data_IF_164382739372
#
_entry.id   IF_164382739372
#
_cell.length_a   1.000
_cell.length_b   1.000
_cell.length_c   1.000
_cell.angle_alpha   90.00
_cell.angle_beta   90.00
_cell.angle_gamma   90.00
#
_symmetry.space_group_name_H-M   'P 1'
#
loop_
_entity.id
_entity.type
_entity.pdbx_description
1 polymer ?
#
# COMPACT_ATOMS: atom_id res chain seq x y z
N UNK A 1 -47.21 -14.56 -25.00
CA UNK A 1 -47.31 -13.40 -25.21
C UNK A 1 -47.11 -12.95 -23.65
N UNK A 2 -46.57 -12.98 -22.94
CA UNK A 2 -46.27 -12.45 -21.80
C UNK A 2 -44.72 -12.57 -21.17
N UNK A 3 -43.71 -12.83 -21.92
CA UNK A 3 -42.56 -12.96 -21.77
C UNK A 3 -41.62 -11.60 -22.82
N UNK A 4 -42.52 -11.75 -23.64
CA UNK A 4 -42.00 -10.32 -24.70
C UNK A 4 -41.79 -9.05 -23.47
N UNK A 5 -43.02 -8.20 -23.10
CA UNK A 5 -43.84 -7.29 -22.29
C UNK A 5 -42.82 -6.87 -21.59
N UNK A 6 -41.92 -8.61 -20.48
CA UNK A 6 -41.63 -8.25 -19.26
C UNK A 6 -39.80 -7.76 -20.27
N UNK A 7 -39.34 -8.23 -20.89
CA UNK A 7 -37.81 -8.00 -21.38
C UNK A 7 -38.11 -6.59 -21.91
N UNK A 8 -38.99 -5.85 -23.04
CA UNK A 8 -38.89 -4.28 -22.92
C UNK A 8 -39.31 -3.63 -21.82
N UNK A 9 -39.77 -3.76 -20.73
CA UNK A 9 -39.70 -2.84 -19.42
C UNK A 9 -38.74 -3.21 -19.16
N UNK A 10 -37.94 -4.30 -19.18
CA UNK A 10 -36.52 -4.49 -18.33
C UNK A 10 -35.68 -3.15 -19.30
N UNK A 11 -35.66 -3.60 -20.75
CA UNK A 11 -34.88 -2.76 -21.46
C UNK A 11 -34.92 -1.39 -21.64
N UNK A 12 -36.34 -0.73 -21.34
CA UNK A 12 -36.62 0.58 -21.01
C UNK A 12 -36.08 0.98 -19.57
N UNK A 13 -35.82 0.18 -18.20
CA UNK A 13 -35.47 0.46 -17.07
C UNK A 13 -34.33 0.82 -17.45
N UNK A 14 -33.36 -0.51 -18.06
CA UNK A 14 -31.92 0.08 -18.06
C UNK A 14 -31.31 1.22 -18.68
N UNK A 15 -32.35 1.21 -20.02
CA UNK A 15 -31.94 2.89 -20.44
C UNK A 15 -32.47 3.83 -19.42
N UNK A 16 -33.17 3.77 -18.69
CA UNK A 16 -33.42 5.08 -17.82
C UNK A 16 -32.59 5.30 -16.55
N UNK A 17 -31.90 4.13 -16.05
CA UNK A 17 -30.73 3.84 -15.79
C UNK A 17 -29.37 4.45 -15.91
N UNK A 18 -29.29 4.12 -17.24
CA UNK A 18 -28.39 4.55 -18.15
C UNK A 18 -28.25 5.95 -18.03
N UNK A 19 -28.98 6.76 -18.50
CA UNK A 19 -29.78 8.22 -18.92
C UNK A 19 -29.35 9.04 -17.59
N UNK A 20 -30.22 8.21 -16.35
CA UNK A 20 -29.40 8.87 -14.56
C UNK A 20 -28.20 8.84 -15.24
N UNK A 21 -27.76 7.76 -14.95
CA UNK A 21 -26.01 7.46 -14.84
C UNK A 21 -25.08 8.74 -15.44
N UNK A 22 -25.82 8.61 -16.63
CA UNK A 22 -24.97 9.58 -17.53
C UNK A 22 -25.40 11.19 -17.16
N UNK A 23 -26.70 11.29 -16.97
CA UNK A 23 -26.88 12.90 -15.97
C UNK A 23 -26.35 12.96 -14.53
N UNK A 24 -26.10 11.81 -13.78
CA UNK A 24 -25.36 12.43 -12.61
C UNK A 24 -23.59 12.63 -12.97
N UNK A 25 -23.35 12.16 -13.98
CA UNK A 25 -21.74 12.02 -14.48
C UNK A 25 -21.80 13.83 -15.01
N UNK A 26 -22.61 14.10 -15.61
CA UNK A 26 -22.70 15.32 -16.27
C UNK A 26 -22.99 15.74 -15.23
N UNK A 27 -23.51 16.08 -13.61
CA UNK A 27 -24.40 17.19 -12.96
C UNK A 27 -22.79 17.00 -12.08
N UNK A 28 -22.40 15.91 -11.97
CA UNK A 28 -20.81 16.19 -11.14
C UNK A 28 -19.80 16.72 -12.03
N UNK A 29 -19.71 17.06 -13.24
CA UNK A 29 -18.90 18.28 -14.24
C UNK A 29 -19.51 19.54 -14.03
N UNK A 30 -20.88 20.04 -13.80
CA UNK A 30 -21.00 20.65 -13.50
C UNK A 30 -22.01 21.53 -12.17
N UNK A 31 -22.15 21.19 -11.31
CA UNK A 31 -22.19 21.81 -9.96
C UNK A 31 -20.82 21.55 -8.87
N UNK A 32 -19.93 22.70 -9.24
CA UNK A 32 -19.04 23.24 -7.98
C UNK A 32 -19.69 24.28 -7.70
N UNK A 33 -20.21 23.81 -6.37
CA UNK A 33 -20.30 25.35 -5.73
C UNK A 33 -19.63 26.27 -5.17
N UNK A 34 -19.86 27.52 -5.37
CA UNK A 34 -19.31 28.65 -4.53
C UNK A 34 -17.54 28.78 -4.50
N UNK A 35 -16.70 28.80 -5.28
CA UNK A 35 -15.32 29.14 -4.89
C UNK A 35 -14.71 29.46 -3.62
N UNK A 36 -14.79 28.54 -2.66
CA UNK A 36 -13.06 28.95 -1.63
C UNK A 36 -12.11 28.98 -2.51
N UNK A 37 -11.94 29.48 -3.53
CA UNK A 37 -10.80 29.50 -4.41
C UNK A 37 -9.25 29.99 -3.37
N UNK A 38 -8.46 29.10 -3.09
CA UNK A 38 -7.50 29.58 -3.08
C UNK A 38 -6.13 29.91 -3.38
N UNK A 39 -6.11 31.00 -3.79
CA UNK A 39 -5.16 31.83 -4.11
C UNK A 39 -3.90 30.63 -4.76
N UNK A 40 -3.69 30.53 -6.18
CA UNK A 40 -2.66 29.44 -6.41
C UNK A 40 -1.28 30.78 -6.04
N UNK A 41 -0.14 30.19 -5.84
CA UNK A 41 1.08 31.04 -5.93
C UNK A 41 1.44 31.28 -7.03
N UNK A 42 1.89 32.17 -7.87
CA UNK A 42 2.48 32.43 -8.95
C UNK A 42 4.01 31.90 -9.17
N UNK A 43 4.33 31.33 -7.84
CA UNK A 43 5.59 31.09 -7.67
C UNK A 43 5.54 29.58 -8.11
N UNK A 44 6.67 28.71 -8.50
CA UNK A 44 6.59 27.24 -8.40
C UNK A 44 7.69 26.65 -7.87
N UNK A 45 7.28 25.29 -6.88
CA UNK A 45 8.16 25.17 -5.82
C UNK A 45 9.35 25.04 -6.55
N UNK A 46 10.44 24.85 -5.69
CA UNK A 46 11.89 25.30 -5.94
C UNK A 46 12.79 23.96 -5.02
N UNK A 47 12.72 22.53 -5.72
CA UNK A 47 13.74 21.89 -4.81
C UNK A 47 15.35 22.08 -4.79
N UNK A 48 15.58 23.24 -5.50
CA UNK A 48 17.02 23.74 -5.17
C UNK A 48 17.89 24.39 -4.18
N UNK A 49 16.34 24.70 -3.53
CA UNK A 49 16.23 25.73 -2.32
C UNK A 49 16.10 24.72 -1.15
N UNK A 50 15.64 23.56 -0.87
CA UNK A 50 15.91 22.37 0.59
C UNK A 50 17.03 22.55 0.61
N UNK A 51 17.25 22.25 1.66
CA UNK A 51 17.97 21.59 2.54
C UNK A 51 17.69 20.04 2.63
N UNK A 52 18.67 19.02 3.45
CA UNK A 52 18.44 17.49 3.33
C UNK A 52 17.38 17.07 4.67
N UNK A 53 17.96 18.39 5.60
CA UNK A 53 17.18 18.27 6.55
C UNK A 53 15.57 18.23 6.96
N UNK A 54 15.04 19.24 5.85
CA UNK A 54 13.98 19.71 5.61
C UNK A 54 13.25 18.35 4.82
N UNK A 55 13.78 18.17 3.89
CA UNK A 55 14.19 17.24 2.87
C UNK A 55 12.95 15.66 3.69
N UNK A 56 13.69 15.51 4.41
CA UNK A 56 13.78 14.47 5.30
C UNK A 56 12.42 14.70 6.02
N UNK A 57 12.19 16.05 6.66
CA UNK A 57 11.08 16.18 7.38
C UNK A 57 9.64 16.39 6.48
N UNK A 58 9.35 16.91 5.10
CA UNK A 58 8.83 16.57 4.75
C UNK A 58 8.38 15.75 3.42
N UNK A 59 9.62 14.59 3.50
CA UNK A 59 9.40 13.83 2.17
C UNK A 59 9.55 12.46 3.00
N UNK A 60 10.32 12.24 4.13
CA UNK A 60 11.00 11.20 4.10
C UNK A 60 12.19 10.75 3.78
N UNK A 61 12.60 11.35 2.80
CA UNK A 61 14.12 11.24 2.09
C UNK A 61 14.87 12.61 2.34
N UNK A 62 16.20 12.06 2.09
CA UNK A 62 17.15 13.54 2.04
C UNK A 62 16.81 13.82 0.48
N UNK A 63 17.80 14.95 0.36
CA UNK A 63 17.87 15.89 -0.90
C UNK A 63 18.13 14.19 -2.05
N UNK A 64 19.85 13.99 -1.56
CA UNK A 64 20.12 12.87 -2.64
C UNK A 64 19.57 11.64 -2.56
N UNK A 65 18.78 11.02 -1.36
CA UNK A 65 17.64 9.64 -1.23
C UNK A 65 16.46 9.94 -2.75
N UNK A 66 16.01 11.19 -2.91
CA UNK A 66 15.25 12.02 -3.38
C UNK A 66 15.44 12.18 -5.29
N UNK A 67 17.05 12.50 -5.67
CA UNK A 67 17.29 13.02 -6.65
C UNK A 67 17.57 10.99 -7.02
N UNK A 68 18.29 10.04 -6.35
CA UNK A 68 18.37 8.81 -6.86
C UNK A 68 17.11 8.18 -7.11
N UNK A 69 16.02 8.44 -6.30
CA UNK A 69 14.41 7.93 -6.39
C UNK A 69 14.12 8.31 -7.69
N UNK A 70 14.20 9.19 -8.32
CA UNK A 70 13.58 10.04 -9.48
C UNK A 70 13.97 8.97 -10.39
N UNK A 71 15.49 8.32 -10.96
CA UNK A 71 15.98 7.78 -11.94
C UNK A 71 15.96 6.32 -11.44
N UNK A 72 15.90 5.88 -10.26
CA UNK A 72 15.30 4.46 -10.08
C UNK A 72 14.03 4.03 -10.10
N UNK A 73 13.04 4.96 -9.66
CA UNK A 73 11.19 4.50 -10.31
C UNK A 73 11.36 4.82 -11.41
N UNK A 74 12.31 5.26 -12.61
CA UNK A 74 11.82 5.35 -14.22
C UNK A 74 10.91 6.36 -14.22
N UNK A 75 10.72 7.52 -13.62
CA UNK A 75 9.73 8.79 -13.99
C UNK A 75 9.98 8.96 -15.17
N UNK A 76 9.08 9.97 -16.19
CA UNK A 76 9.12 10.59 -17.33
C UNK A 76 9.53 11.29 -17.18
N UNK A 77 10.61 11.85 -17.62
CA UNK A 77 11.18 13.51 -17.40
C UNK A 77 9.99 14.61 -17.30
N UNK A 78 9.24 14.55 -17.96
CA UNK A 78 7.18 15.15 -17.65
C UNK A 78 6.40 14.23 -17.74
N UNK A 79 6.20 13.86 -16.53
CA UNK A 79 5.08 13.20 -16.35
C UNK A 79 3.53 14.04 -16.44
N UNK A 80 2.50 13.32 -17.76
CA UNK A 80 1.37 13.86 -18.27
C UNK A 80 0.58 13.19 -17.83
N UNK A 81 -0.54 13.75 -17.11
CA UNK A 81 -1.47 12.62 -16.28
C UNK A 81 -3.04 12.66 -17.77
N UNK A 82 -3.54 11.71 -17.89
CA UNK A 82 -4.77 11.47 -18.80
C UNK A 82 -6.05 13.13 -18.95
N UNK A 83 -5.78 13.71 -17.44
CA UNK A 83 -6.52 15.27 -17.48
C UNK A 83 -5.37 16.48 -18.73
N UNK A 84 -4.49 16.02 -19.09
CA UNK A 84 -3.47 16.79 -19.59
C UNK A 84 -2.64 17.85 -18.90
N UNK A 85 -2.71 17.91 -17.28
CA UNK A 85 -1.48 18.19 -16.84
C UNK A 85 -0.22 17.47 -16.54
N UNK A 86 0.64 18.79 -16.37
CA UNK A 86 2.22 18.15 -16.62
C UNK A 86 3.19 18.55 -15.30
N UNK A 87 3.59 17.62 -14.84
CA UNK A 87 4.87 17.80 -14.16
C UNK A 87 6.17 17.24 -14.78
N UNK A 88 7.30 18.24 -14.10
CA UNK A 88 8.51 17.43 -14.08
C UNK A 88 8.86 15.98 -12.74
N UNK A 89 9.39 14.92 -13.65
CA UNK A 89 9.43 13.88 -12.86
C UNK A 89 9.60 13.84 -11.36
N UNK A 90 10.58 15.06 -11.16
CA UNK A 90 11.17 15.31 -9.62
C UNK A 90 9.98 16.02 -8.38
N UNK A 91 8.98 17.06 -8.95
CA UNK A 91 8.21 17.56 -8.82
C UNK A 91 7.31 17.18 -8.39
N UNK A 92 6.23 15.90 -9.42
CA UNK A 92 5.86 15.02 -9.42
C UNK A 92 5.51 13.79 -8.37
N UNK A 93 6.96 13.39 -8.15
CA UNK A 93 7.59 12.26 -6.43
C UNK A 93 7.41 13.10 -5.78
N UNK A 94 7.61 14.14 -5.32
CA UNK A 94 7.69 15.35 -4.45
C UNK A 94 5.97 15.76 -4.17
N UNK A 95 5.21 15.87 -4.96
CA UNK A 95 3.59 15.54 -4.92
C UNK A 95 3.12 14.37 -3.93
N UNK A 96 3.76 13.71 -4.27
CA UNK A 96 3.64 12.24 -3.84
C UNK A 96 3.63 11.87 -2.62
N UNK A 97 5.30 12.20 -2.27
CA UNK A 97 5.74 12.05 -1.20
C UNK A 97 5.48 12.82 0.18
N UNK A 98 4.97 13.84 -0.65
CA UNK A 98 4.53 15.18 0.72
C UNK A 98 3.16 14.54 1.00
N UNK A 99 2.28 14.21 0.33
CA UNK A 99 0.66 13.41 0.56
C UNK A 99 0.87 12.53 1.05
N UNK A 100 1.81 11.49 1.31
CA UNK A 100 1.96 10.09 1.87
C UNK A 100 2.43 10.42 3.20
N UNK A 101 3.30 11.09 3.23
CA UNK A 101 3.75 11.72 4.59
C UNK A 101 3.03 12.11 5.60
N UNK A 102 2.03 12.99 5.33
CA UNK A 102 0.86 13.75 5.97
C UNK A 102 0.13 13.90 5.20
N UNK A 103 -1.31 13.72 6.19
CA UNK A 103 -2.67 14.05 5.64
C UNK A 103 -3.22 15.55 5.57
N UNK A 104 -2.08 16.89 5.02
CA UNK A 104 -2.65 17.98 5.07
C UNK A 104 -3.53 18.19 4.10
N UNK A 105 -4.67 19.29 4.42
CA UNK A 105 -5.55 19.56 3.59
C UNK A 105 -4.74 19.68 1.78
N UNK A 106 -6.21 19.59 0.68
CA UNK A 106 -5.14 20.19 -0.52
C UNK A 106 -4.65 21.54 -0.71
N UNK A 107 -5.46 22.41 -0.27
CA UNK A 107 -5.00 24.01 0.16
C UNK A 107 -3.42 24.15 0.27
N UNK A 108 -3.14 23.58 2.00
CA UNK A 108 -1.92 24.06 2.04
C UNK A 108 -0.56 23.40 0.95
N UNK A 109 -0.82 21.74 0.05
CA UNK A 109 -0.18 21.67 -0.84
C UNK A 109 -0.17 22.16 -1.95
N UNK A 110 -1.28 22.74 -2.49
CA UNK A 110 -1.74 24.08 -3.72
C UNK A 110 -0.74 24.76 -3.24
N UNK A 111 -0.37 25.26 -2.11
CA UNK A 111 0.68 26.67 -1.74
C UNK A 111 1.53 26.17 -2.19
N UNK A 112 2.10 24.82 -1.39
CA UNK A 112 3.44 24.42 -1.57
C UNK A 112 4.00 24.33 -3.11
N UNK A 113 2.97 23.57 -3.36
CA UNK A 113 3.39 23.09 -5.21
C UNK A 113 3.28 24.29 -5.88
N UNK A 114 2.53 25.34 -5.47
CA UNK A 114 2.14 26.21 -7.07
C UNK A 114 1.28 25.99 -7.66
N UNK A 115 0.57 24.63 -7.35
CA UNK A 115 -0.46 24.12 -8.34
C UNK A 115 -1.79 23.88 -7.91
N UNK A 116 -2.81 24.06 -9.29
CA UNK A 116 -4.28 23.71 -8.27
C UNK A 116 -4.15 22.34 -7.81
N UNK A 117 -5.77 22.26 -6.95
CA UNK A 117 -5.50 21.19 -6.58
C UNK A 117 -6.53 19.87 -7.62
N UNK A 118 -6.72 20.48 -8.35
CA UNK A 118 -6.90 19.29 -9.53
C UNK A 118 -5.93 18.45 -10.03
N UNK A 119 -5.20 19.64 -10.44
CA UNK A 119 -3.63 19.43 -11.09
C UNK A 119 -2.93 18.47 -10.00
N UNK A 120 -2.54 18.67 -8.60
CA UNK A 120 -2.17 17.32 -7.69
C UNK A 120 -2.79 16.50 -7.30
N UNK A 121 -3.81 16.52 -7.16
CA UNK A 121 -4.82 15.10 -7.13
C UNK A 121 -4.25 13.99 -8.71
N UNK A 122 -4.62 14.82 -9.61
CA UNK A 122 -4.23 13.85 -10.91
C UNK A 122 -2.80 13.25 -10.91
N UNK A 123 -1.92 14.91 -10.70
CA UNK A 123 -0.06 13.73 -10.91
C UNK A 123 -0.24 13.00 -10.07
N UNK A 124 -0.45 13.21 -8.26
CA UNK A 124 -0.12 12.26 -7.21
C UNK A 124 -1.01 10.62 -7.60
N UNK A 125 -2.28 10.57 -8.17
CA UNK A 125 -2.56 9.47 -8.91
C UNK A 125 -1.76 8.74 -9.84
N UNK A 126 -1.62 9.60 -10.86
CA UNK A 126 -0.31 9.32 -12.08
C UNK A 126 0.73 8.40 -11.17
N UNK A 127 1.20 8.77 -10.28
CA UNK A 127 2.93 8.46 -10.10
C UNK A 127 2.83 7.51 -9.30
N UNK A 128 1.48 7.44 -7.92
CA UNK A 128 0.97 6.25 -7.24
C UNK A 128 1.05 5.43 -8.39
N UNK A 129 0.15 5.19 -9.52
CA UNK A 129 -0.57 4.44 -10.28
C UNK A 129 1.06 3.73 -10.58
N UNK A 130 2.16 4.57 -11.31
CA UNK A 130 3.19 4.02 -12.19
C UNK A 130 4.20 2.89 -10.82
N UNK A 131 4.45 3.72 -9.92
CA UNK A 131 4.94 2.58 -8.85
C UNK A 131 4.55 1.47 -8.67
N UNK A 132 2.89 1.63 -8.11
CA UNK A 132 2.36 0.41 -8.19
C UNK A 132 2.25 -0.45 -9.09
N UNK A 133 2.39 -0.16 -10.56
CA UNK A 133 2.71 -1.48 -11.40
C UNK A 133 3.79 -1.45 -11.86
N UNK A 134 5.20 -0.87 -11.64
CA UNK A 134 5.90 -1.57 -12.14
C UNK A 134 7.00 -2.11 -11.00
N UNK A 135 6.65 -1.57 -9.93
CA UNK A 135 7.40 -2.77 -8.56
C UNK A 135 6.44 -3.26 -7.72
N UNK A 136 4.94 -3.27 -7.78
CA UNK A 136 4.36 -4.05 -6.87
C UNK A 136 4.72 -5.67 -7.00
N UNK A 137 5.45 -6.07 -8.07
CA UNK A 137 6.07 -7.51 -8.01
C UNK A 137 7.43 -7.37 -6.98
N UNK A 138 7.96 -7.22 -6.34
CA UNK A 138 9.09 -6.36 -5.65
C UNK A 138 7.87 -7.10 -3.99
N UNK A 139 7.14 -6.88 -3.69
CA UNK A 139 6.08 -7.22 -2.41
C UNK A 139 5.00 -8.65 -3.11
N UNK A 140 5.67 -9.30 -3.60
CA UNK A 140 4.74 -10.32 -4.15
C UNK A 140 5.95 -11.46 -4.61
N UNK A 141 6.55 -11.65 -2.88
CA UNK A 141 7.64 -13.12 -2.16
C UNK A 141 8.41 -12.93 -3.92
N UNK A 142 9.75 -12.02 -4.10
CA UNK A 142 10.90 -12.05 -4.62
C UNK A 142 11.56 -13.15 -5.02
N UNK A 143 11.07 -13.97 -5.68
CA UNK A 143 12.28 -15.06 -5.29
C UNK A 143 13.74 -14.89 -5.83
N UNK A 144 14.09 -13.90 -6.06
CA UNK A 144 15.46 -13.29 -6.73
C UNK A 144 16.18 -13.13 -5.63
N UNK A 145 15.24 -11.87 -5.38
CA UNK A 145 16.00 -11.49 -3.43
C UNK A 145 15.88 -13.03 -2.51
N UNK A 146 14.93 -13.41 -2.10
CA UNK A 146 14.81 -14.27 -1.18
C UNK A 146 15.33 -15.73 -1.59
N UNK A 147 16.58 -15.81 -1.91
CA UNK A 147 17.09 -16.86 -1.92
C UNK A 147 16.98 -18.32 -1.11
N UNK A 148 17.51 -19.10 -1.67
CA UNK A 148 17.61 -20.80 -0.21
C UNK A 148 18.81 -20.08 0.80
N UNK A 149 19.81 -19.54 0.11
CA UNK A 149 20.53 -18.67 1.50
C UNK A 149 20.09 -17.73 2.14
N UNK A 150 19.08 -16.72 1.89
CA UNK A 150 18.60 -16.15 2.37
C UNK A 150 17.34 -16.64 3.21
N UNK A 151 16.95 -17.77 2.97
CA UNK A 151 16.12 -18.10 4.06
C UNK A 151 17.12 -18.83 4.98
N UNK A 152 18.00 -19.73 4.52
CA UNK A 152 18.68 -20.37 5.69
C UNK A 152 19.24 -18.81 7.02
N UNK A 153 19.38 -17.57 6.26
CA UNK A 153 20.18 -16.81 7.07
C UNK A 153 18.89 -15.74 7.86
N UNK A 154 17.87 -16.22 7.26
CA UNK A 154 16.31 -15.43 8.11
C UNK A 154 16.14 -16.40 9.44
N UNK A 155 16.51 -17.99 9.22
CA UNK A 155 16.37 -18.95 9.98
C UNK A 155 16.74 -18.50 11.30
N UNK A 156 18.61 -19.03 10.81
CA UNK A 156 19.43 -18.57 11.85
C UNK A 156 19.23 -17.44 13.02
N UNK A 157 18.99 -15.75 12.12
CA UNK A 157 18.52 -14.76 13.09
C UNK A 157 17.19 -15.06 13.67
N UNK A 158 16.41 -15.76 13.24
CA UNK A 158 15.17 -15.70 14.35
C UNK A 158 15.72 -17.15 15.52
N UNK A 159 16.91 -17.77 15.38
CA UNK A 159 17.13 -19.13 16.01
C UNK A 159 18.21 -18.16 16.68
N UNK A 160 19.13 -17.06 16.89
CA UNK A 160 19.84 -16.31 17.66
C UNK A 160 18.65 -14.98 18.36
N UNK A 161 17.64 -15.11 17.97
CA UNK A 161 16.68 -14.16 18.91
C UNK A 161 16.11 -15.42 19.85
N UNK A 162 16.18 -16.29 19.73
CA UNK A 162 15.47 -17.64 20.72
C UNK A 162 14.52 -18.15 20.19
N UNK A 163 14.11 -17.47 18.68
CA UNK A 163 13.07 -18.87 18.66
C UNK A 163 13.38 -19.95 18.90
N UNK A 164 12.81 -20.80 19.03
CA UNK A 164 13.04 -22.42 19.28
C UNK A 164 13.01 -23.10 18.28
N UNK A 165 12.04 -22.80 17.43
CA UNK A 165 11.56 -23.13 15.77
C UNK A 165 13.25 -22.69 14.70
N UNK A 166 14.16 -24.20 14.04
CA UNK A 166 15.49 -23.61 13.78
C UNK A 166 14.94 -23.14 12.09
N UNK A 167 13.62 -23.15 11.88
CA UNK A 167 13.74 -23.22 10.13
C UNK A 167 12.38 -22.05 10.04
N UNK A 168 12.37 -21.30 11.17
CA UNK A 168 11.65 -20.13 11.10
C UNK A 168 11.89 -18.35 10.30
N UNK A 169 11.26 -18.66 8.77
CA UNK A 169 11.98 -17.62 8.03
C UNK A 169 11.15 -16.35 8.41
N UNK A 170 10.27 -16.09 9.35
CA UNK A 170 9.43 -14.83 8.79
C UNK A 170 7.72 -14.89 9.79
N UNK A 171 7.47 -14.32 10.09
CA UNK A 171 6.20 -14.05 10.81
C UNK A 171 4.89 -13.30 9.87
N UNK A 172 3.92 -14.07 9.16
CA UNK A 172 2.61 -13.82 8.65
C UNK A 172 1.91 -13.16 9.60
N UNK A 173 1.46 -11.72 9.09
CA UNK A 173 0.04 -11.17 10.01
C UNK A 173 -0.67 -10.45 9.18
N UNK A 174 -2.04 -10.10 9.68
CA UNK A 174 -2.92 -9.69 9.17
C UNK A 174 -3.02 -8.11 9.79
N UNK A 175 -3.12 -7.13 8.45
CA UNK A 175 -3.36 -5.65 9.29
C UNK A 175 -4.47 -5.08 8.76
N UNK A 176 -5.61 -4.22 9.62
CA UNK A 176 -6.82 -4.03 9.26
C UNK A 176 -6.79 -2.75 9.13
N UNK A 177 -6.75 -2.27 7.85
CA UNK A 177 -6.62 -0.39 7.71
C UNK A 177 -8.06 0.06 7.55
N UNK A 178 -8.28 1.25 8.37
CA UNK A 178 -9.75 1.45 8.55
C UNK A 178 -10.33 2.81 7.60
N UNK A 179 -11.08 3.09 7.10
CA UNK A 179 -11.42 3.53 5.71
C UNK A 179 -12.37 4.18 6.10
N UNK A 180 -13.20 5.68 5.53
CA UNK A 180 -14.10 6.03 5.51
C UNK A 180 -15.62 4.88 5.54
N UNK A 181 -17.50 5.32 5.60
CA UNK A 181 -17.83 4.19 5.39
C UNK A 181 -18.06 4.10 4.20
N UNK A 182 -18.04 3.22 3.13
CA UNK A 182 -18.42 3.03 1.39
C UNK A 182 -19.96 3.14 1.79
N UNK A 183 -20.49 4.51 0.68
CA UNK A 183 -21.69 3.94 0.33
C UNK A 183 -22.19 2.96 -0.53
N UNK A 184 -23.14 2.74 -0.89
CA UNK A 184 -24.10 1.48 -1.78
C UNK A 184 -23.88 0.03 -1.64
N UNK A 185 -23.77 -0.92 -2.10
CA UNK A 185 -24.03 -2.17 -2.03
C UNK A 185 -22.78 -3.03 -1.28
N UNK A 186 -21.43 -2.56 -0.86
CA UNK A 186 -20.49 -2.56 -0.88
C UNK A 186 -19.80 -2.83 0.84
N UNK A 187 -21.12 -1.69 1.16
CA UNK A 187 -20.97 -1.94 2.84
C UNK A 187 -20.80 -2.69 3.71
N UNK A 188 -21.38 -4.05 3.55
CA UNK A 188 -21.75 -5.30 4.46
C UNK A 188 -19.92 -6.00 3.73
N UNK A 189 -19.90 -6.01 2.47
CA UNK A 189 -18.44 -6.39 2.39
C UNK A 189 -16.88 -5.86 3.09
N UNK A 190 -16.93 -4.67 3.32
CA UNK A 190 -16.29 -3.81 3.85
C UNK A 190 -16.17 -3.47 5.25
N UNK A 191 -17.17 -4.20 5.96
CA UNK A 191 -17.64 -3.83 7.27
C UNK A 191 -16.78 -5.26 7.87
N UNK A 192 -15.56 -4.81 8.98
CA UNK A 192 -15.16 -5.83 10.02
C UNK A 192 -15.59 -6.01 10.82
N UNK A 193 -16.58 -7.37 10.86
CA UNK A 193 -17.61 -7.54 12.28
C UNK A 193 -16.76 -7.44 13.70
N UNK A 194 -15.73 -8.06 13.78
CA UNK A 194 -14.88 -8.00 14.57
C UNK A 194 -14.09 -6.81 14.96
N UNK A 195 -13.85 -5.95 14.62
CA UNK A 195 -13.35 -4.74 14.60
C UNK A 195 -13.99 -3.43 14.77
N UNK A 196 -15.40 -3.88 14.70
CA UNK A 196 -16.45 -3.01 14.07
C UNK A 196 -15.88 -1.56 13.37
N UNK A 197 -15.74 -1.62 12.25
CA UNK A 197 -15.24 -0.64 11.36
C UNK A 197 -15.22 -1.16 10.12
N UNK A 198 -15.57 -0.05 9.01
CA UNK A 198 -15.33 -0.45 7.57
C UNK A 198 -13.99 -0.41 7.39
N UNK A 199 -13.14 -1.13 6.41
CA UNK A 199 -11.76 -1.38 6.48
C UNK A 199 -11.74 -2.56 5.27
N UNK A 200 -9.92 -2.01 4.67
CA UNK A 200 -9.24 -3.18 4.12
C UNK A 200 -8.63 -4.01 4.83
N UNK A 201 -8.17 -5.91 4.25
CA UNK A 201 -7.32 -6.11 5.11
C UNK A 201 -6.38 -6.19 4.28
N UNK A 202 -4.81 -6.30 4.70
CA UNK A 202 -3.63 -7.10 3.94
C UNK A 202 -3.25 -7.99 4.94
N UNK A 203 -2.40 -9.36 4.55
CA UNK A 203 -1.35 -10.05 5.13
C UNK A 203 0.16 -9.81 3.96
N UNK A 204 0.72 -9.61 5.25
CA UNK A 204 1.96 -9.52 4.94
C UNK A 204 3.35 -10.22 5.67
N UNK A 205 4.27 -11.07 5.02
CA UNK A 205 5.51 -11.08 5.12
C UNK A 205 6.32 -10.42 5.28
N UNK A 206 6.82 -10.09 6.53
CA UNK A 206 8.28 -9.13 7.05
C UNK A 206 8.95 -9.95 7.41
N UNK A 207 10.32 -9.78 6.43
CA UNK A 207 11.77 -10.90 6.78
C UNK A 207 12.54 -9.54 8.14
N UNK A 208 13.75 -10.82 8.38
CA UNK A 208 14.49 -10.08 9.48
C UNK A 208 15.13 -8.99 9.20
N UNK A 209 15.70 -8.93 7.75
CA UNK A 209 16.44 -8.09 7.10
C UNK A 209 15.85 -6.80 6.90
N UNK A 210 14.63 -6.55 7.63
CA UNK A 210 13.28 -5.21 7.70
C UNK A 210 12.58 -4.76 6.29
N UNK A 211 13.08 -5.76 5.18
CA UNK A 211 12.09 -5.50 4.22
C UNK A 211 10.31 -6.49 4.29
N UNK A 212 9.62 -5.81 3.98
CA UNK A 212 8.35 -6.22 3.44
C UNK A 212 8.38 -7.26 2.30
N UNK A 213 8.84 -8.38 2.57
CA UNK A 213 8.63 -9.30 1.35
C UNK A 213 7.61 -9.94 0.96
N UNK A 214 5.96 -9.71 1.16
CA UNK A 214 5.41 -10.03 0.85
C UNK A 214 4.03 -9.15 1.34
N UNK A 215 3.02 -8.82 0.40
CA UNK A 215 1.99 -7.85 0.52
C UNK A 215 0.72 -8.35 -0.24
N UNK A 216 -0.37 -9.18 0.05
CA UNK A 216 -1.14 -10.08 -0.37
C UNK A 216 -2.68 -8.75 0.15
N UNK A 217 -3.51 -8.52 -0.87
CA UNK A 217 -4.44 -7.15 -0.46
C UNK A 217 -4.68 -6.04 -1.40
N UNK A 218 -5.25 -4.99 -1.75
CA UNK A 218 -6.42 -5.32 -0.66
C UNK A 218 -7.67 -6.11 -0.55
N UNK A 219 -8.00 -6.49 0.46
CA UNK A 219 -8.94 -7.51 0.71
C UNK A 219 -10.26 -6.88 1.11
N UNK A 220 -11.57 -7.51 1.34
CA UNK A 220 -12.96 -7.01 1.90
C UNK A 220 -12.95 -7.30 3.16
N UNK A 221 -12.58 -6.22 4.33
CA UNK A 221 -13.05 -5.95 5.76
C UNK A 221 -13.86 -7.53 6.64
N UNK A 222 -14.90 -7.37 5.65
CA UNK A 222 -15.69 -9.07 6.05
C UNK A 222 -15.55 -10.07 5.76
N UNK A 223 -14.18 -10.49 4.83
CA UNK A 223 -13.54 -11.67 4.34
C UNK A 223 -13.00 -12.26 5.78
N UNK A 224 -13.39 -12.85 6.34
CA UNK A 224 -12.46 -14.07 7.78
C UNK A 224 -10.89 -14.35 6.86
N UNK A 225 -10.31 -14.23 8.20
CA UNK A 225 -8.74 -14.14 7.97
C UNK A 225 -8.20 -15.75 7.10
N UNK A 226 -9.67 -16.61 7.48
CA UNK A 226 -8.98 -18.39 6.46
C UNK A 226 -9.59 -18.13 4.92
N UNK A 227 -9.06 -16.98 4.62
CA UNK A 227 -9.42 -17.05 3.13
C UNK A 227 -8.47 -17.08 2.14
N UNK A 228 -6.64 -16.92 3.16
CA UNK A 228 -5.40 -16.80 2.62
C UNK A 228 -4.61 -18.28 2.71
N UNK A 229 -3.75 -18.26 2.10
CA UNK A 229 -2.38 -19.64 1.76
C UNK A 229 -1.07 -18.80 1.59
N UNK A 230 -0.27 -17.80 2.36
CA UNK A 230 -0.10 -19.14 3.68
C UNK A 230 0.36 -18.28 5.16
N UNK A 231 0.36 -18.31 6.21
CA UNK A 231 0.68 -18.13 7.53
C UNK A 231 -0.57 -17.59 8.18
N UNK A 232 -0.78 -17.95 9.61
CA UNK A 232 -1.54 -17.30 10.49
C UNK A 232 -2.05 -17.55 11.61
N UNK A 233 -2.24 -16.86 12.89
CA UNK A 233 -2.67 -16.17 13.69
C UNK A 233 -3.09 -17.93 14.39
N UNK A 234 -3.51 -17.94 15.91
CA UNK A 234 -3.45 -19.49 16.56
C UNK A 234 -4.45 -20.02 16.55
N UNK A 235 -5.79 -19.68 15.32
CA UNK A 235 -6.43 -20.15 14.65
C UNK A 235 -6.35 -21.16 13.77
N UNK A 236 -5.22 -21.32 12.84
CA UNK A 236 -5.06 -22.40 12.27
C UNK A 236 -4.25 -23.43 12.80
N UNK A 237 -4.94 -24.55 12.54
CA UNK A 237 -4.03 -25.92 12.93
C UNK A 237 -3.15 -26.03 12.30
N UNK A 238 -1.95 -26.91 13.67
CA UNK A 238 -1.07 -27.39 13.02
C UNK A 238 -0.82 -27.93 11.23
N UNK A 239 0.07 -27.83 10.63
CA UNK A 239 0.66 -27.83 9.05
C UNK A 239 1.77 -28.28 9.17
N UNK A 240 2.28 -29.07 7.97
CA UNK A 240 3.68 -29.29 8.09
C UNK A 240 4.73 -28.35 7.64
N UNK A 241 3.99 -26.77 6.91
CA UNK A 241 4.80 -25.39 7.15
C UNK A 241 4.43 -24.73 7.82
N UNK A 242 3.48 -24.95 8.94
CA UNK A 242 3.03 -23.53 9.98
C UNK A 242 2.77 -24.19 11.25
N UNK A 243 3.50 -23.17 12.22
CA UNK A 243 3.74 -23.56 13.55
C UNK A 243 2.68 -22.81 14.19
N UNK A 244 1.45 -22.87 15.02
CA UNK A 244 0.75 -22.16 15.55
C UNK A 244 0.70 -21.89 16.98
N UNK A 245 0.88 -21.00 17.74
CA UNK A 245 0.77 -20.89 19.42
C UNK A 245 -0.07 -22.12 19.65
N UNK A 246 0.13 -23.13 21.34
CA UNK A 246 -0.04 -23.72 21.45
C UNK A 246 -1.24 -22.99 22.43
N UNK A 247 -2.51 -24.01 22.39
CA UNK A 247 -4.10 -23.51 22.89
C UNK A 247 -4.87 -24.21 24.02
N UNK A 248 -5.56 -23.57 25.08
CA UNK A 248 -5.96 -24.27 26.23
C UNK A 248 -6.27 -23.62 27.19
N UNK A 249 -6.99 -23.77 28.28
CA UNK A 249 -6.99 -23.09 29.62
C UNK A 249 -6.19 -23.67 30.23
N UNK A 250 -5.04 -24.89 30.25
CA UNK A 250 -3.95 -24.94 30.71
C UNK A 250 -2.76 -25.43 29.61
N UNK A 251 -2.01 -24.68 29.44
CA UNK A 251 -1.00 -24.73 28.91
C UNK A 251 -0.12 -25.66 29.74
N UNK A 252 0.78 -26.07 29.44
CA UNK A 252 1.89 -27.08 30.16
C UNK A 252 3.33 -26.25 29.91
N UNK A 253 4.24 -26.15 30.91
CA UNK A 253 5.32 -24.98 31.35
C UNK A 253 6.37 -24.72 29.77
N UNK A 254 6.30 -26.18 29.65
CA UNK A 254 7.13 -26.34 28.01
C UNK A 254 6.46 -25.42 26.69
N UNK A 255 4.84 -25.98 26.72
CA UNK A 255 3.96 -25.55 25.77
C UNK A 255 4.29 -23.66 26.30
N UNK A 256 4.08 -23.10 27.32
CA UNK A 256 4.27 -21.69 27.71
C UNK A 256 5.29 -21.20 27.77
N UNK A 257 6.62 -21.55 27.77
CA UNK A 257 8.27 -21.29 27.19
C UNK A 257 7.63 -21.12 25.83
N UNK A 258 7.74 -22.14 25.02
CA UNK A 258 7.50 -21.68 23.69
C UNK A 258 6.50 -20.51 23.00
N UNK A 259 5.57 -20.24 23.60
CA UNK A 259 4.57 -19.66 23.21
C UNK A 259 5.27 -18.53 23.82
N UNK A 260 6.41 -17.93 24.57
CA UNK A 260 6.83 -16.85 24.68
C UNK A 260 7.93 -16.67 24.80
N UNK A 261 8.94 -17.34 24.14
CA UNK A 261 9.63 -17.39 23.25
C UNK A 261 9.39 -17.08 21.33
N UNK A 262 8.74 -17.62 21.21
CA UNK A 262 7.74 -17.39 19.92
C UNK A 262 7.23 -15.66 19.78
N UNK A 263 6.17 -15.27 21.09
CA UNK A 263 5.73 -13.95 20.94
C UNK A 263 6.57 -13.08 21.15
N UNK A 264 7.63 -13.01 21.52
CA UNK A 264 8.92 -12.31 21.24
C UNK A 264 9.73 -11.78 20.27
N UNK A 265 9.93 -12.46 19.12
CA UNK A 265 10.26 -13.03 18.13
C UNK A 265 9.28 -11.76 16.95
N UNK A 266 7.64 -12.52 17.41
CA UNK A 266 6.89 -12.55 16.66
C UNK A 266 6.17 -10.62 16.59
N UNK A 267 6.41 -10.06 17.67
CA UNK A 267 6.29 -8.69 17.50
C UNK A 267 6.91 -7.61 16.58
N UNK A 268 7.48 -8.60 16.44
CA UNK A 268 8.68 -7.64 15.18
C UNK A 268 7.84 -7.43 13.55
N UNK A 269 6.72 -8.21 13.35
CA UNK A 269 5.82 -7.91 12.35
C UNK A 269 4.98 -6.48 12.62
N UNK A 270 4.62 -6.03 13.69
CA UNK A 270 3.72 -5.21 14.31
C UNK A 270 4.72 -3.81 13.91
N UNK A 271 5.89 -3.82 14.39
CA UNK A 271 6.53 -3.18 13.87
C UNK A 271 6.80 -2.60 12.63
N UNK A 272 6.62 -3.71 11.77
CA UNK A 272 7.02 -3.85 10.24
C UNK A 272 5.76 -2.64 9.85
N UNK A 273 4.27 -3.08 10.34
CA UNK A 273 3.02 -2.28 9.98
C UNK A 273 3.21 -1.19 10.78
N UNK A 274 3.58 -1.23 12.20
CA UNK A 274 3.74 0.27 12.04
C UNK A 274 4.63 1.58 11.58
N UNK A 275 6.17 0.97 10.97
CA UNK A 275 6.63 1.93 10.27
C UNK A 275 6.04 2.39 9.22
N UNK A 276 5.41 1.56 8.23
CA UNK A 276 4.64 1.99 7.05
C UNK A 276 3.47 3.09 7.77
N UNK A 277 2.99 2.70 8.62
CA UNK A 277 1.89 4.34 9.11
C UNK A 277 2.78 5.20 9.59
N UNK A 278 3.54 5.15 10.36
CA UNK A 278 4.76 5.94 11.31
C UNK A 278 5.16 6.77 9.97
N UNK A 279 5.66 6.34 8.71
CA UNK A 279 6.28 7.03 7.76
C UNK A 279 5.01 7.53 6.91
N UNK A 280 4.35 7.26 6.48
CA UNK A 280 3.35 7.73 5.86
C UNK A 280 1.73 7.93 6.49
N UNK A 281 1.30 8.58 7.29
CA UNK A 281 0.21 8.97 7.69
C UNK A 281 -0.73 9.08 7.09
N UNK A 282 -1.31 9.46 5.87
CA UNK A 282 -1.70 9.17 4.96
C UNK A 282 -2.96 8.33 4.69
N UNK A 283 -2.13 6.82 5.10
CA UNK A 283 -2.78 5.40 5.00
C UNK A 283 -3.45 4.67 6.41
N UNK A 284 -3.35 6.11 7.04
CA UNK A 284 -4.04 5.45 8.26
C UNK A 284 -5.01 6.76 8.47
N UNK A 285 -5.61 7.87 7.83
CA UNK A 285 -6.34 8.80 8.06
C UNK A 285 -7.69 8.22 7.13
N UNK A 286 -8.07 7.37 8.04
CA UNK A 286 -9.82 7.19 7.96
C UNK A 286 -10.54 7.97 7.15
N UNK A 287 -10.90 9.00 8.07
CA UNK A 287 -11.63 10.09 7.18
C UNK A 287 -11.88 10.48 5.97
N UNK A 288 -10.82 10.47 5.54
CA UNK A 288 -10.34 10.66 4.04
C UNK A 288 -10.27 9.50 2.94
N UNK A 289 -10.20 8.13 3.44
CA UNK A 289 -9.86 7.08 2.55
C UNK A 289 -11.71 6.34 2.20
N UNK A 290 -11.96 7.09 0.94
CA UNK A 290 -12.77 7.00 0.60
C UNK A 290 -13.19 5.58 -0.60
N UNK A 291 -13.01 4.66 -0.59
CA UNK A 291 -13.51 3.24 -1.61
C UNK A 291 -14.34 4.15 -2.81
N UNK A 292 -14.12 3.58 -4.15
CA UNK A 292 -14.55 4.34 -5.50
C UNK A 292 -14.66 5.40 -5.86
N UNK A 293 -13.82 6.37 -4.65
CA UNK A 293 -13.17 7.72 -5.01
C UNK A 293 -12.14 7.92 -5.49
N UNK A 294 -11.02 6.91 -4.57
CA UNK A 294 -9.95 6.71 -4.13
C UNK A 294 -9.44 5.40 -4.70
N UNK A 295 -8.41 5.27 -5.21
CA UNK A 295 -7.91 3.77 -5.11
C UNK A 295 -7.10 2.94 -3.57
N UNK A 296 -7.93 3.37 -2.85
CA UNK A 296 -7.51 3.31 -0.97
C UNK A 296 -6.76 1.77 -1.19
N UNK A 297 -6.37 0.79 -1.72
CA UNK A 297 -5.93 -0.31 -2.06
C UNK A 297 -4.65 -0.49 -2.22
N UNK A 298 -4.26 0.77 -3.21
CA UNK A 298 -2.86 0.73 -4.11
C UNK A 298 -2.12 1.51 -2.95
N UNK A 299 -2.92 2.76 -2.32
CA UNK A 299 -2.14 3.54 -1.30
C UNK A 299 -1.35 2.88 0.17
N UNK A 300 -2.22 1.76 0.18
CA UNK A 300 -1.30 0.80 1.06
C UNK A 300 0.05 0.03 0.35
N UNK A 301 0.06 -0.33 -0.61
CA UNK A 301 0.48 -1.09 -1.33
C UNK A 301 2.01 0.04 -1.63
N UNK A 302 1.95 0.90 -2.12
CA UNK A 302 2.74 2.08 -2.79
C UNK A 302 3.41 2.40 -1.64
N UNK A 303 3.16 2.25 0.03
CA UNK A 303 3.34 2.96 1.41
C UNK A 303 4.46 1.60 1.74
N UNK A 304 4.00 0.50 1.35
CA UNK A 304 5.26 -0.10 1.78
C UNK A 304 6.24 -0.52 1.03
N UNK A 305 5.71 -0.68 -0.27
CA UNK A 305 7.32 -0.05 -1.08
C UNK A 305 7.98 1.34 -0.52
N UNK A 306 7.41 2.26 -0.86
CA UNK A 306 8.36 3.32 -0.29
C UNK A 306 8.86 2.80 1.07
N UNK A 307 8.64 2.41 2.00
CA UNK A 307 8.85 2.26 3.34
C UNK A 307 10.16 0.90 3.15
N UNK A 308 10.13 0.08 2.38
CA UNK A 308 10.91 -0.88 1.75
C UNK A 308 12.07 -0.21 1.51
N UNK A 309 12.00 0.82 0.72
CA UNK A 309 12.78 1.88 0.02
C UNK A 309 13.70 2.39 0.59
N UNK A 310 12.66 3.18 1.89
CA UNK A 310 13.35 3.85 2.57
C UNK A 310 14.50 3.08 3.76
N UNK A 311 14.01 2.11 3.93
CA UNK A 311 14.96 1.51 4.85
C UNK A 311 15.95 0.63 3.97
N UNK A 312 15.98 0.55 3.17
CA UNK A 312 17.34 0.37 2.18
C UNK A 312 18.36 1.50 1.56
N UNK A 313 17.81 2.69 1.88
CA UNK A 313 18.44 3.89 1.78
C UNK A 313 18.52 4.61 3.05
N UNK A 314 18.62 4.04 4.12
CA UNK A 314 18.94 4.11 5.61
C UNK A 314 19.98 3.37 6.11
N UNK A 315 19.89 2.23 5.49
CA UNK A 315 20.70 0.71 5.68
C UNK A 315 20.41 -0.08 6.72
N UNK A 316 19.07 0.81 7.22
CA UNK A 316 18.52 -0.58 8.70
C UNK A 316 16.86 0.17 9.01
N UNK A 317 16.57 -0.40 9.98
CA UNK A 317 15.49 -0.19 10.89
C UNK A 317 14.89 -1.26 12.03
N UNK A 318 14.11 -1.16 12.78
CA UNK A 318 14.33 -1.76 14.20
C UNK A 318 14.16 -2.91 14.07
N UNK A 319 13.90 -3.59 12.83
CA UNK A 319 13.42 -5.13 12.50
C UNK A 319 15.03 -5.55 12.22
N UNK A 320 15.80 -5.23 11.00
CA UNK A 320 16.90 -5.19 10.82
C UNK A 320 17.91 -5.38 11.98
N UNK A 321 17.71 -3.98 12.88
CA UNK A 321 18.73 -4.01 14.12
C UNK A 321 18.45 -5.59 15.14
N UNK A 322 16.85 -5.47 15.47
CA UNK A 322 16.59 -6.50 15.69
C UNK A 322 17.36 -8.10 15.97
N UNK A 323 17.12 -8.15 14.48
CA UNK A 323 17.62 -9.27 13.70
C UNK A 323 19.05 -9.11 13.40
N UNK A 324 19.44 -8.01 13.61
CA UNK A 324 21.06 -8.08 13.17
C UNK A 324 21.42 -8.32 11.83
N UNK A 325 20.57 -8.09 11.15
CA UNK A 325 20.80 -8.42 9.52
C UNK A 325 20.58 -7.37 8.72
N UNK A 326 21.38 -7.09 7.85
CA UNK A 326 21.11 -5.41 6.97
C UNK A 326 20.25 -5.70 6.11
N UNK A 327 19.32 -4.62 5.62
CA UNK A 327 18.80 -4.55 4.16
C UNK A 327 19.34 -4.64 2.78
N UNK A 328 19.02 -4.73 1.58
CA UNK A 328 19.91 -4.51 0.67
C UNK A 328 19.72 -3.18 0.21
N UNK A 329 20.99 -2.98 -0.39
CA UNK A 329 20.68 -1.57 -1.15
C UNK A 329 19.49 -0.98 -1.80
N UNK A 330 19.20 0.03 -2.09
CA UNK A 330 18.24 0.41 -2.84
C UNK A 330 17.91 -0.03 -4.29
N UNK A 331 19.19 0.24 -4.87
CA UNK A 331 19.40 -0.99 -6.31
C UNK A 331 19.51 -2.10 -6.37
N UNK A 332 20.07 -2.77 -5.23
CA UNK A 332 19.97 -4.00 -5.19
C UNK A 332 18.58 -4.69 -5.24
N UNK A 333 17.64 -3.79 -3.79
CA UNK A 333 15.95 -4.23 -3.96
C UNK A 333 15.19 -3.82 -5.03
N UNK A 334 15.46 -2.50 -5.83
CA UNK A 334 14.45 -2.16 -7.35
C UNK A 334 15.28 -2.96 -8.44
N UNK A 335 15.93 -3.47 -8.61
CA UNK A 335 16.40 -4.29 -10.12
C UNK A 335 16.45 -6.03 -9.30
N UNK A 336 16.73 -6.85 -8.08
CA UNK A 336 16.63 -7.91 -7.61
C UNK A 336 15.63 -8.79 -8.66
N UNK A 337 14.53 -7.98 -9.38
CA UNK A 337 13.47 -9.62 -10.18
C UNK A 337 13.01 -8.23 -11.02
N UNK A 338 13.26 -8.58 -12.72
CA UNK A 338 12.61 -7.95 -13.86
C UNK A 338 11.11 -7.47 -13.56
N UNK A 339 11.07 -6.80 -13.94
CA UNK A 339 9.33 -6.71 -13.56
C UNK A 339 8.82 -7.06 -14.86
N UNK A 340 7.54 -7.62 -14.52
CA UNK A 340 6.64 -8.13 -15.21
C UNK A 340 6.61 -8.08 -16.52
N UNK A 341 6.86 -8.40 -17.40
CA UNK A 341 6.50 -8.23 -19.04
C UNK A 341 4.97 -8.07 -18.97
N UNK A 342 4.51 -6.99 -19.12
CA UNK A 342 3.35 -6.45 -19.55
C UNK A 342 2.91 -7.36 -20.66
N UNK A 343 1.88 -8.60 -20.28
CA UNK A 343 0.84 -9.09 -21.49
C UNK A 343 0.14 -7.91 -21.63
N UNK A 344 0.44 -8.03 -23.07
CA UNK A 344 0.10 -6.88 -24.44
C UNK A 344 -1.88 -6.60 -23.61
N UNK A 345 -2.46 -5.22 -23.71
CA UNK A 345 -3.63 -5.34 -23.80
C UNK A 345 -4.39 -6.71 -24.39
N UNK A 346 -5.08 -7.18 -23.81
CA UNK A 346 -6.19 -7.84 -24.59
C UNK A 346 -6.66 -6.83 -24.95
N UNK A 347 -6.50 -6.93 -26.15
CA UNK A 347 -7.67 -6.28 -27.50
C UNK A 347 -9.03 -7.02 -27.02
N UNK A 348 -9.68 -6.16 -26.46
CA UNK A 348 -11.41 -6.68 -26.81
C UNK A 348 -11.28 -6.67 -28.10
N UNK A 349 -11.31 -7.76 -29.16
CA UNK A 349 -11.67 -8.37 -29.97
C UNK A 349 -13.46 -7.71 -29.66
N UNK A 350 -13.76 -6.15 -30.51
CA UNK A 350 -15.01 -6.54 -30.71
C UNK A 350 -15.26 -7.38 -31.93
N UNK A 351 -16.44 -8.32 -31.02
CA UNK A 351 -17.13 -9.86 -31.97
C UNK A 351 -18.55 -8.77 -32.26
N UNK A 352 -18.70 -9.17 -33.94
CA UNK A 352 -19.41 -8.31 -34.59
C UNK A 352 -21.25 -8.85 -33.65
#
# INVERSE_FOLDING_TARGET
MDTDNDAVKRANQRRKQLLLMLAMTVACIEFAPDSMAIQIPDTRFNFKRLDSPTCKFLFRFDKKQIEDLVVELRLPDVVITKAGHKALALEALLILLRRMAYPGRLGDITQHFGRSRTAIIFIFNNVLLHIFRRFKHLLLWDTHRITEQKLIQFADAYHAQGAPLIDCIGDPDGTVRQMCRPGKGVQKAAYNGHKWKHALKWQSISCPDGIIAHLHGPEPGSRHDLTFVVYGDPAYGLKDWMVSPFKGAQLTEEQDAFNKAMSRVRVTVEWAFGLIVANWAFVDFHKNLKLWLQPVGVYYNVAALLTNMLTCCKGANELSIFFALDPPTLNEYLHSSPAPTELGDDQEEDDE
#
